data_IF_283847224516
#
_entry.id   IF_283847224516
#
_cell.length_a   1.000
_cell.length_b   1.000
_cell.length_c   1.000
_cell.angle_alpha   90.00
_cell.angle_beta   90.00
_cell.angle_gamma   90.00
#
_symmetry.space_group_name_H-M   'P 1'
#
loop_
_entity.id
_entity.type
_entity.pdbx_description
1 polymer ?
#
# COMPACT_ATOMS: atom_id res chain seq x y z
N UNK A 1 30.57 -50.10 -12.12
CA UNK A 1 29.81 -49.29 -13.58
C UNK A 1 28.47 -48.46 -12.72
N UNK A 2 29.46 -47.37 -12.41
CA UNK A 2 28.67 -46.15 -11.27
C UNK A 2 27.47 -45.52 -12.64
N UNK A 3 26.12 -45.40 -12.09
CA UNK A 3 25.12 -44.49 -13.03
C UNK A 3 25.62 -43.20 -12.43
N UNK A 4 26.23 -42.86 -13.83
CA UNK A 4 26.12 -41.15 -14.24
C UNK A 4 24.76 -40.50 -13.97
N UNK A 5 24.68 -39.83 -12.56
CA UNK A 5 23.63 -39.05 -11.93
C UNK A 5 23.48 -38.44 -13.33
N UNK A 6 22.35 -37.84 -14.02
CA UNK A 6 22.12 -37.02 -14.81
C UNK A 6 21.32 -35.94 -14.21
N UNK A 7 22.21 -34.81 -13.92
CA UNK A 7 21.61 -33.60 -13.50
C UNK A 7 20.77 -32.98 -14.50
N UNK A 8 19.49 -31.88 -13.74
CA UNK A 8 18.29 -31.34 -14.96
C UNK A 8 18.28 -30.22 -14.37
N UNK A 9 18.87 -29.11 -15.01
CA UNK A 9 18.52 -27.48 -15.24
C UNK A 9 17.94 -27.01 -15.94
N UNK A 10 17.26 -25.37 -15.55
CA UNK A 10 16.53 -24.90 -16.06
C UNK A 10 16.93 -23.94 -16.79
N UNK A 11 16.84 -24.02 -17.97
CA UNK A 11 18.04 -23.26 -19.22
C UNK A 11 17.17 -21.85 -19.33
N UNK A 12 17.48 -20.82 -19.33
CA UNK A 12 17.14 -19.73 -19.76
C UNK A 12 16.64 -19.29 -21.07
N UNK A 13 17.51 -20.19 -22.34
CA UNK A 13 17.46 -19.63 -23.56
C UNK A 13 16.24 -20.34 -24.00
N UNK A 14 16.44 -21.71 -23.33
CA UNK A 14 15.38 -22.73 -23.85
C UNK A 14 13.95 -22.49 -23.21
N UNK A 15 14.03 -21.93 -21.94
CA UNK A 15 13.07 -22.37 -21.02
C UNK A 15 12.24 -22.90 -21.44
N UNK A 16 12.83 -24.33 -20.69
CA UNK A 16 12.78 -25.57 -20.33
C UNK A 16 13.35 -26.21 -19.65
N UNK A 17 13.48 -27.36 -19.07
CA UNK A 17 14.32 -28.25 -18.34
C UNK A 17 15.31 -29.23 -19.09
N UNK A 18 16.39 -29.36 -18.97
CA UNK A 18 17.55 -29.91 -20.00
C UNK A 18 18.37 -30.73 -18.98
N UNK A 19 19.03 -31.57 -19.75
CA UNK A 19 20.29 -31.88 -19.16
C UNK A 19 21.74 -30.62 -18.70
N UNK A 20 22.28 -30.90 -17.84
CA UNK A 20 23.11 -29.73 -17.52
C UNK A 20 24.36 -31.14 -17.99
N UNK A 21 24.98 -30.29 -19.02
CA UNK A 21 26.54 -30.57 -19.60
C UNK A 21 27.96 -29.87 -18.77
N UNK A 22 28.77 -30.55 -18.31
CA UNK A 22 30.10 -30.39 -17.21
C UNK A 22 29.01 -29.56 -16.04
N UNK A 23 28.77 -29.98 -15.16
CA UNK A 23 27.31 -29.49 -14.10
C UNK A 23 29.53 -29.02 -13.16
N UNK A 24 29.57 -27.79 -13.00
CA UNK A 24 30.09 -27.00 -11.54
C UNK A 24 29.41 -26.80 -10.79
N UNK A 25 29.40 -27.09 -9.16
CA UNK A 25 28.89 -26.64 -8.16
C UNK A 25 30.06 -25.27 -7.57
N UNK A 26 28.72 -24.05 -7.25
CA UNK A 26 29.23 -23.00 -6.88
C UNK A 26 28.16 -22.68 -6.11
N UNK A 27 28.86 -21.57 -5.08
CA UNK A 27 27.98 -21.04 -3.97
C UNK A 27 27.48 -19.63 -4.70
N UNK A 28 26.56 -19.27 -4.50
CA UNK A 28 25.71 -17.47 -5.36
C UNK A 28 26.25 -16.95 -3.86
N UNK A 29 26.79 -15.10 -4.14
CA UNK A 29 27.25 -14.51 -3.17
C UNK A 29 25.90 -14.34 -1.95
N UNK A 30 24.64 -15.13 -1.88
CA UNK A 30 24.17 -14.92 -0.77
C UNK A 30 24.33 -16.33 0.31
N UNK A 31 24.89 -17.08 -0.19
CA UNK A 31 25.44 -18.06 0.71
C UNK A 31 24.22 -19.59 0.29
N UNK A 32 23.82 -19.26 -1.23
CA UNK A 32 23.02 -20.87 -1.89
C UNK A 32 23.43 -21.13 -2.41
N UNK A 33 23.67 -22.43 -2.70
CA UNK A 33 24.20 -23.51 -3.25
C UNK A 33 23.15 -23.56 -4.43
N UNK A 34 24.15 -23.79 -5.52
CA UNK A 34 23.72 -24.14 -6.96
C UNK A 34 24.75 -24.25 -8.29
N UNK A 35 24.25 -25.24 -9.18
CA UNK A 35 25.12 -26.14 -10.08
C UNK A 35 24.80 -25.24 -11.55
N UNK A 36 26.00 -24.71 -11.91
CA UNK A 36 25.87 -24.18 -13.59
C UNK A 36 26.63 -24.97 -14.06
N UNK A 37 26.47 -25.23 -15.34
CA UNK A 37 26.48 -25.52 -16.48
C UNK A 37 25.95 -25.45 -18.13
N UNK A 38 26.63 -26.24 -18.94
CA UNK A 38 25.92 -25.71 -20.52
C UNK A 38 24.63 -26.61 -21.06
N UNK A 39 23.78 -26.06 -21.65
CA UNK A 39 22.46 -27.13 -21.72
C UNK A 39 22.59 -27.90 -23.10
N UNK A 40 22.25 -28.84 -22.65
CA UNK A 40 22.38 -29.58 -24.08
C UNK A 40 21.77 -29.79 -25.28
N UNK A 41 20.87 -28.69 -25.13
CA UNK A 41 20.18 -28.87 -25.98
C UNK A 41 20.21 -27.44 -26.98
N UNK A 42 20.99 -26.46 -26.16
CA UNK A 42 21.25 -24.70 -26.95
C UNK A 42 22.69 -24.19 -26.85
N UNK A 43 23.09 -25.26 -25.95
CA UNK A 43 24.96 -24.78 -25.71
C UNK A 43 25.20 -23.67 -24.72
N UNK A 44 23.85 -22.98 -24.25
CA UNK A 44 24.14 -21.94 -23.51
C UNK A 44 23.91 -21.94 -21.99
N UNK A 45 24.33 -21.44 -20.72
CA UNK A 45 24.38 -21.69 -19.59
C UNK A 45 22.76 -21.95 -18.87
N UNK A 46 23.09 -23.15 -18.55
CA UNK A 46 21.53 -23.13 -17.63
C UNK A 46 22.31 -23.95 -16.11
N UNK A 47 21.25 -23.38 -15.40
CA UNK A 47 21.18 -23.35 -13.95
C UNK A 47 20.42 -24.05 -12.96
N UNK A 48 20.53 -25.00 -12.42
CA UNK A 48 19.87 -25.73 -10.79
C UNK A 48 20.14 -25.07 -9.45
N UNK A 49 19.31 -24.40 -9.08
CA UNK A 49 19.29 -24.49 -7.59
C UNK A 49 19.61 -25.64 -6.48
N UNK A 50 19.62 -25.74 -5.49
CA UNK A 50 19.60 -27.26 -4.75
C UNK A 50 21.72 -27.31 -4.56
N UNK A 51 21.11 -28.01 -3.74
CA UNK A 51 22.85 -28.82 -2.99
C UNK A 51 22.96 -30.56 -3.69
N UNK A 52 23.87 -29.92 -4.17
CA UNK A 52 24.53 -31.42 -4.96
C UNK A 52 25.51 -32.22 -3.92
N UNK A 53 26.41 -33.29 -3.92
CA UNK A 53 27.23 -33.91 -3.19
C UNK A 53 28.45 -33.25 -3.71
N UNK A 54 28.52 -32.70 -4.72
CA UNK A 54 29.87 -32.06 -4.97
C UNK A 54 30.31 -30.45 -4.22
N UNK A 55 29.17 -30.12 -3.46
CA UNK A 55 28.64 -28.75 -2.44
C UNK A 55 29.82 -29.12 -0.88
N UNK A 56 29.84 -30.45 -0.81
CA UNK A 56 30.17 -30.94 0.56
C UNK A 56 32.24 -30.33 0.79
N UNK A 57 32.27 -30.64 -0.14
CA UNK A 57 33.79 -30.69 -0.30
C UNK A 57 34.41 -28.91 -0.92
N UNK A 58 33.44 -27.85 -1.20
CA UNK A 58 33.53 -26.05 -1.68
C UNK A 58 33.54 -25.49 -0.42
N UNK A 59 34.42 -24.68 0.17
CA UNK A 59 34.25 -23.55 1.35
C UNK A 59 33.41 -22.48 0.51
N UNK A 60 32.58 -23.10 1.71
CA UNK A 60 30.91 -21.79 1.43
C UNK A 60 31.48 -20.37 1.63
N UNK A 61 30.95 -19.12 0.93
CA UNK A 61 31.93 -18.17 1.16
C UNK A 61 31.19 -17.56 2.57
N UNK A 62 31.88 -16.70 2.83
CA UNK A 62 31.40 -15.84 4.25
C UNK A 62 30.59 -14.81 3.77
N UNK A 63 29.10 -15.11 4.06
CA UNK A 63 28.43 -14.08 3.63
C UNK A 63 28.39 -12.73 4.83
N UNK A 64 29.56 -11.78 4.26
CA UNK A 64 29.74 -10.66 5.02
C UNK A 64 28.28 -9.86 5.34
N UNK A 65 27.43 -9.93 6.29
CA UNK A 65 26.51 -9.04 6.30
C UNK A 65 26.50 -7.90 6.33
N UNK A 66 26.90 -7.03 5.22
CA UNK A 66 26.86 -5.18 5.14
C UNK A 66 25.45 -5.01 5.25
N UNK A 67 25.03 -4.55 6.73
CA UNK A 67 24.56 -3.32 7.27
C UNK A 67 23.23 -3.37 6.62
N UNK A 68 22.47 -3.44 6.83
CA UNK A 68 20.73 -2.91 7.12
C UNK A 68 19.44 -3.65 8.03
N UNK A 69 20.22 -4.18 8.95
CA UNK A 69 19.31 -4.84 10.42
C UNK A 69 20.18 -4.78 11.61
N UNK A 70 20.52 -3.79 12.29
CA UNK A 70 20.64 -3.58 13.37
C UNK A 70 20.71 -2.15 13.92
N UNK A 71 19.52 -1.97 13.83
CA UNK A 71 18.41 -0.80 14.47
C UNK A 71 16.97 -1.05 15.06
N UNK A 72 16.88 -1.87 14.68
CA UNK A 72 15.18 -2.41 15.63
C UNK A 72 14.98 -3.01 15.95
N UNK A 73 16.03 -3.98 16.98
CA UNK A 73 15.83 -5.04 17.59
C UNK A 73 16.78 -5.02 19.41
N UNK A 74 16.99 -3.32 19.26
CA UNK A 74 17.46 -2.80 20.90
C UNK A 74 16.67 -2.07 21.68
N UNK A 75 15.33 -1.83 21.34
CA UNK A 75 14.77 -1.03 22.22
C UNK A 75 13.05 -1.28 22.77
N UNK A 76 13.24 -2.74 23.16
CA UNK A 76 12.07 -3.50 23.25
C UNK A 76 12.20 -4.44 24.56
N UNK A 77 12.88 -3.89 25.46
CA UNK A 77 13.19 -5.05 26.57
C UNK A 77 13.41 -4.36 27.69
N UNK A 78 12.54 -2.96 28.20
CA UNK A 78 12.97 -2.30 29.82
C UNK A 78 11.76 -1.21 29.84
N UNK A 79 11.14 -1.42 30.13
CA UNK A 79 10.07 -0.39 30.45
C UNK A 79 8.70 -0.93 31.37
N UNK A 80 8.70 -1.43 31.78
CA UNK A 80 7.68 -1.68 33.16
C UNK A 80 8.40 -1.62 34.52
N UNK A 81 8.61 -0.44 35.24
CA UNK A 81 8.11 -0.02 36.10
C UNK A 81 8.41 1.18 36.90
N UNK A 82 7.92 2.08 36.77
CA UNK A 82 7.55 3.63 38.00
C UNK A 82 8.66 4.30 38.61
N UNK A 83 8.17 5.45 37.64
CA UNK A 83 8.52 6.68 39.30
C UNK A 83 8.49 7.88 37.84
N UNK A 84 7.12 8.52 37.91
CA UNK A 84 7.14 9.47 38.84
C UNK A 84 8.02 10.66 38.98
N UNK A 85 7.51 12.13 38.13
CA UNK A 85 7.93 13.42 39.02
C UNK A 85 9.37 13.96 38.02
N UNK A 86 9.15 15.16 37.40
CA UNK A 86 9.39 16.69 37.18
C UNK A 86 11.34 16.60 36.39
N UNK A 87 11.29 17.31 35.79
CA UNK A 87 10.85 18.62 35.60
C UNK A 87 11.74 19.05 34.25
N UNK A 88 11.04 20.60 33.58
CA UNK A 88 11.35 21.60 33.04
C UNK A 88 13.04 21.37 31.88
N UNK A 89 12.55 21.88 30.74
CA UNK A 89 13.29 22.85 29.50
C UNK A 89 14.76 22.72 29.79
N UNK A 90 15.12 22.40 28.34
CA UNK A 90 15.43 23.32 27.53
C UNK A 90 16.23 22.62 26.22
N UNK A 91 15.69 22.95 24.93
CA UNK A 91 15.92 23.52 23.76
C UNK A 91 17.16 23.66 23.24
N UNK A 92 17.12 22.83 21.72
CA UNK A 92 18.13 23.52 20.84
C UNK A 92 19.33 22.65 20.40
N UNK A 93 19.38 21.99 19.37
CA UNK A 93 19.80 22.02 18.23
C UNK A 93 20.09 20.77 17.42
N UNK A 94 19.61 21.36 16.34
CA UNK A 94 19.61 20.67 14.76
C UNK A 94 19.97 18.88 14.71
N UNK A 95 19.03 18.69 13.84
CA UNK A 95 19.35 18.15 12.50
C UNK A 95 18.31 17.89 11.42
N UNK A 96 17.52 18.48 11.11
CA UNK A 96 17.25 18.93 9.54
C UNK A 96 17.42 17.27 8.48
N UNK A 97 16.22 16.89 8.49
CA UNK A 97 16.42 15.92 7.39
C UNK A 97 16.08 16.52 6.06
N UNK A 98 16.89 16.09 5.21
CA UNK A 98 16.28 16.66 3.85
C UNK A 98 14.94 16.31 3.39
N UNK A 99 14.29 17.12 2.91
CA UNK A 99 13.02 17.64 2.34
C UNK A 99 13.80 18.18 1.07
N UNK A 100 13.63 17.24 -0.54
CA UNK A 100 13.48 17.06 -2.06
C UNK A 100 12.70 18.11 -1.77
N UNK A 101 12.86 19.40 -1.66
CA UNK A 101 11.61 20.76 -2.01
C UNK A 101 11.86 20.89 -3.57
N UNK A 102 11.12 19.96 -4.54
CA UNK A 102 10.77 20.00 -5.78
C UNK A 102 10.45 21.69 -5.81
N UNK A 103 10.85 22.45 -7.68
CA UNK A 103 10.99 23.57 -7.77
C UNK A 103 9.80 23.87 -7.37
N UNK A 104 9.52 25.10 -6.96
CA UNK A 104 8.06 25.97 -6.30
C UNK A 104 8.23 27.03 -7.69
N UNK A 105 7.61 25.94 -8.93
CA UNK A 105 6.69 27.10 -10.26
C UNK A 105 5.53 27.62 -8.99
N UNK A 106 4.95 29.26 -9.40
CA UNK A 106 3.87 30.20 -8.81
C UNK A 106 2.74 28.95 -8.67
N UNK A 107 2.22 28.10 -7.25
CA UNK A 107 1.05 27.69 -7.91
C UNK A 107 -0.20 28.80 -7.81
N UNK A 108 -1.10 28.37 -8.62
CA UNK A 108 -2.24 29.12 -9.00
C UNK A 108 -3.49 28.31 -9.06
N UNK A 109 -4.61 29.01 -8.53
CA UNK A 109 -6.31 28.43 -8.99
C UNK A 109 -6.48 27.70 -7.35
N UNK A 110 -7.33 26.93 -7.26
CA UNK A 110 -7.72 26.15 -6.24
C UNK A 110 -8.51 25.03 -6.96
N UNK A 111 -7.97 23.52 -6.69
CA UNK A 111 -8.27 22.34 -7.03
C UNK A 111 -9.62 22.06 -5.75
N UNK A 112 -10.83 21.69 -6.95
CA UNK A 112 -11.52 20.62 -5.74
C UNK A 112 -11.62 19.31 -6.14
N UNK A 113 -11.71 18.43 -5.00
CA UNK A 113 -11.98 17.04 -5.77
C UNK A 113 -13.07 16.31 -4.74
N UNK A 114 -13.69 15.91 -5.64
CA UNK A 114 -15.33 15.26 -5.50
C UNK A 114 -15.15 13.63 -5.73
N UNK A 115 -16.09 12.82 -5.25
CA UNK A 115 -16.06 11.48 -5.99
C UNK A 115 -16.52 11.45 -6.87
N UNK A 116 -17.50 11.82 -7.32
CA UNK A 116 -18.21 11.26 -8.41
C UNK A 116 -18.28 12.26 -9.85
N UNK A 117 -18.53 12.16 -10.60
CA UNK A 117 -17.79 13.20 -12.06
C UNK A 117 -19.47 13.62 -12.22
N UNK A 118 -20.22 13.21 -11.81
CA UNK A 118 -21.64 13.94 -11.98
C UNK A 118 -21.69 15.39 -10.80
N UNK A 119 -21.36 15.00 -9.72
CA UNK A 119 -21.06 16.14 -8.75
C UNK A 119 -19.65 17.07 -9.20
N UNK A 120 -19.28 16.35 -9.73
CA UNK A 120 -17.94 17.56 -10.57
C UNK A 120 -18.36 18.67 -11.17
N UNK A 121 -19.26 18.12 -12.35
CA UNK A 121 -20.11 18.75 -13.20
C UNK A 121 -20.80 19.64 -12.60
N UNK A 122 -21.44 19.43 -11.36
CA UNK A 122 -22.78 20.06 -10.29
C UNK A 122 -21.87 21.54 -9.73
N UNK A 123 -20.95 21.11 -8.92
CA UNK A 123 -20.32 21.81 -8.39
C UNK A 123 -19.38 22.80 -9.05
N UNK A 124 -18.94 22.39 -10.38
CA UNK A 124 -17.85 23.05 -11.09
C UNK A 124 -18.61 24.28 -11.96
N UNK A 125 -20.07 24.20 -12.03
CA UNK A 125 -21.22 25.28 -12.52
C UNK A 125 -21.31 26.43 -11.61
N UNK A 126 -21.86 25.62 -9.88
CA UNK A 126 -21.78 26.71 -8.94
C UNK A 126 -20.40 27.31 -8.49
N UNK A 127 -19.10 27.02 -8.48
CA UNK A 127 -17.99 27.65 -8.12
C UNK A 127 -17.52 28.80 -9.16
N UNK A 128 -17.71 28.42 -10.35
CA UNK A 128 -16.94 29.20 -11.68
C UNK A 128 -15.46 29.36 -11.81
N UNK A 129 -15.09 30.34 -12.50
CA UNK A 129 -13.80 30.58 -12.85
C UNK A 129 -12.82 30.54 -11.68
N UNK A 130 -11.57 29.68 -11.97
CA UNK A 130 -10.73 29.84 -10.79
C UNK A 130 -10.51 28.74 -10.01
N UNK A 131 -11.72 27.64 -9.80
CA UNK A 131 -11.41 26.31 -9.44
C UNK A 131 -11.77 25.10 -10.44
N UNK A 132 -10.31 24.79 -10.59
CA UNK A 132 -10.17 22.95 -11.15
C UNK A 132 -11.38 22.16 -10.33
N UNK A 133 -12.26 21.75 -10.82
CA UNK A 133 -12.75 20.44 -10.20
C UNK A 133 -12.42 18.85 -10.95
N UNK A 134 -12.19 18.12 -9.94
CA UNK A 134 -11.63 16.44 -10.27
C UNK A 134 -12.73 15.63 -9.35
N UNK A 135 -12.33 14.42 -10.09
CA UNK A 135 -13.57 13.25 -9.28
C UNK A 135 -12.41 12.20 -9.37
N UNK A 136 -12.70 11.86 -8.39
CA UNK A 136 -11.80 10.71 -7.69
C UNK A 136 -12.22 9.39 -7.88
N UNK A 137 -13.67 9.51 -8.31
CA UNK A 137 -14.07 8.31 -9.10
C UNK A 137 -14.26 7.25 -7.90
N UNK A 138 -14.77 7.76 -6.62
CA UNK A 138 -15.01 6.72 -5.67
C UNK A 138 -13.65 6.76 -4.69
N UNK A 139 -13.51 5.32 -4.21
CA UNK A 139 -11.91 4.85 -3.53
C UNK A 139 -11.31 4.57 -4.76
N UNK A 140 -9.89 5.64 -4.18
CA UNK A 140 -8.57 5.29 -4.85
C UNK A 140 -7.66 4.25 -4.22
N UNK A 141 -7.85 4.17 -3.29
CA UNK A 141 -7.13 3.01 -2.45
C UNK A 141 -7.63 2.10 -1.89
N UNK A 142 -7.43 0.39 -1.87
CA UNK A 142 -7.67 -0.87 -1.30
C UNK A 142 -7.05 -1.23 -0.63
N UNK A 143 -7.79 -2.25 0.44
CA UNK A 143 -6.69 -3.56 0.73
C UNK A 143 -6.57 -4.53 -0.41
N UNK A 144 -4.43 -5.51 -0.64
CA UNK A 144 -5.09 -6.39 -1.94
C UNK A 144 -6.00 -7.23 -1.70
N UNK A 145 -6.30 -8.02 -2.46
CA UNK A 145 -7.76 -8.96 -2.63
C UNK A 145 -6.55 -10.32 -2.33
N UNK A 146 -5.32 -10.50 -2.92
CA UNK A 146 -4.75 -11.41 -2.75
C UNK A 146 -4.34 -12.23 -1.05
N UNK A 147 -4.20 -11.27 -0.65
CA UNK A 147 -3.91 -11.26 0.87
C UNK A 147 -4.60 -10.71 2.13
N UNK A 148 -4.45 -11.11 3.23
CA UNK A 148 -4.91 -10.24 4.31
C UNK A 148 -5.03 -9.04 4.31
N UNK A 149 -3.90 -8.32 4.10
CA UNK A 149 -3.25 -7.23 3.85
C UNK A 149 -3.93 -5.85 5.42
N UNK A 150 -3.73 -6.63 6.54
CA UNK A 150 -3.71 -6.20 7.94
C UNK A 150 -2.58 -7.02 8.87
N UNK A 151 -1.81 -5.84 9.49
CA UNK A 151 -1.20 -6.34 10.49
C UNK A 151 -1.84 -6.51 11.57
N UNK A 152 -1.99 -8.27 11.95
CA UNK A 152 -2.63 -8.37 13.43
C UNK A 152 -1.44 -7.99 14.35
N UNK A 153 -0.28 -8.50 14.18
CA UNK A 153 0.68 -8.37 15.21
C UNK A 153 1.06 -6.60 15.89
N UNK A 154 0.90 -6.06 14.87
CA UNK A 154 1.25 -4.85 14.78
C UNK A 154 0.22 -3.33 15.00
N UNK A 155 -0.94 -3.89 15.72
CA UNK A 155 -1.86 -2.79 16.09
C UNK A 155 -3.05 -2.62 15.32
N UNK A 156 -2.84 -3.62 13.70
CA UNK A 156 -4.04 -4.03 12.72
C UNK A 156 -3.98 -2.80 11.62
N UNK A 157 -2.75 -2.52 11.67
CA UNK A 157 -2.18 -1.56 10.26
C UNK A 157 -2.18 -2.05 9.01
N UNK A 158 -3.06 -1.04 8.21
CA UNK A 158 -3.75 -1.55 7.04
C UNK A 158 -2.67 -1.23 6.33
N UNK A 159 -2.81 -2.59 5.21
CA UNK A 159 -1.61 -1.91 3.65
C UNK A 159 -2.30 -1.85 2.32
N UNK A 160 -2.70 -0.53 2.50
CA UNK A 160 -3.35 0.05 1.29
C UNK A 160 -2.98 0.49 -0.29
N UNK A 161 -3.13 0.07 -1.10
CA UNK A 161 -2.92 -0.19 -2.19
C UNK A 161 -3.72 0.74 -3.43
N UNK A 162 -2.79 1.34 -4.06
CA UNK A 162 -3.83 2.09 -5.23
C UNK A 162 -4.27 1.12 -6.43
N UNK A 163 -5.72 0.73 -6.91
CA UNK A 163 -6.35 0.02 -7.52
C UNK A 163 -5.97 0.33 -8.75
N UNK A 164 -5.86 -0.84 -9.83
CA UNK A 164 -5.26 -0.41 -10.97
C UNK A 164 -5.60 0.28 -11.71
N UNK A 165 -7.27 0.33 -11.81
CA UNK A 165 -8.05 1.30 -12.44
C UNK A 165 -8.33 2.61 -12.21
N UNK A 166 -7.44 3.06 -11.26
CA UNK A 166 -7.47 4.19 -10.27
C UNK A 166 -6.21 4.89 -10.63
N UNK A 167 -5.20 4.42 -11.25
CA UNK A 167 -3.75 4.66 -11.27
C UNK A 167 -3.53 5.75 -12.16
N UNK A 168 -4.28 6.36 -13.13
CA UNK A 168 -3.90 7.31 -14.17
C UNK A 168 -4.87 8.28 -13.58
N UNK A 169 -5.64 8.27 -12.52
CA UNK A 169 -7.01 8.98 -11.80
C UNK A 169 -5.96 9.68 -10.56
N UNK A 170 -5.52 9.23 -9.76
CA UNK A 170 -4.29 9.21 -9.11
C UNK A 170 -3.42 10.11 -9.72
N UNK A 171 -2.93 10.06 -10.67
CA UNK A 171 -2.03 10.85 -11.73
C UNK A 171 -2.18 12.10 -12.22
N UNK A 172 -3.34 12.21 -12.59
CA UNK A 172 -3.92 13.38 -12.77
C UNK A 172 -4.40 14.39 -11.49
N UNK A 173 -4.49 13.67 -10.40
CA UNK A 173 -5.10 14.32 -9.04
C UNK A 173 -3.80 14.97 -8.46
N UNK A 174 -2.56 14.19 -8.56
CA UNK A 174 -1.19 14.24 -7.94
C UNK A 174 -0.41 15.73 -9.09
N UNK A 175 -0.64 15.90 -10.04
CA UNK A 175 -0.45 16.58 -11.43
C UNK A 175 -1.42 17.86 -11.18
N UNK A 176 -2.21 18.04 -10.95
CA UNK A 176 -3.37 19.27 -10.48
C UNK A 176 -3.48 19.30 -9.07
N UNK A 177 -2.68 18.68 -7.90
CA UNK A 177 -2.51 19.11 -6.54
C UNK A 177 -1.04 19.93 -6.77
N UNK A 178 -0.04 19.61 -7.41
CA UNK A 178 1.12 20.04 -7.63
C UNK A 178 0.66 21.64 -7.97
N UNK A 179 0.19 21.93 -8.81
CA UNK A 179 -0.10 22.97 -9.37
C UNK A 179 -0.96 24.44 -8.69
N UNK A 180 -2.08 23.46 -8.09
CA UNK A 180 -2.77 24.19 -6.88
C UNK A 180 -2.04 25.12 -5.80
N UNK A 181 -2.78 25.77 -5.77
CA UNK A 181 -2.47 27.03 -4.64
C UNK A 181 -3.51 26.49 -3.10
N UNK A 182 -4.42 26.17 -3.28
CA UNK A 182 -5.35 25.46 -2.10
C UNK A 182 -6.01 24.38 -2.91
N UNK A 183 -6.35 23.11 -1.84
CA UNK A 183 -6.52 22.24 -2.50
C UNK A 183 -7.92 21.81 -1.07
N UNK A 184 -9.45 21.24 -2.00
CA UNK A 184 -10.66 21.09 -1.28
C UNK A 184 -11.18 19.67 -1.43
N UNK A 185 -11.21 19.12 -0.35
CA UNK A 185 -11.62 18.04 -0.63
C UNK A 185 -13.44 17.83 0.09
N UNK A 186 -13.96 17.63 -1.25
CA UNK A 186 -15.40 17.88 -1.39
C UNK A 186 -16.22 16.81 -1.46
N UNK A 187 -16.03 15.79 -0.90
CA UNK A 187 -16.83 14.20 -0.52
C UNK A 187 -17.84 14.30 0.32
N UNK A 188 -18.44 13.11 0.74
CA UNK A 188 -19.88 12.98 1.13
C UNK A 188 -19.88 13.41 2.93
N UNK A 189 -20.66 13.94 3.39
CA UNK A 189 -20.82 14.19 4.91
C UNK A 189 -20.88 12.96 5.36
N UNK A 190 -20.36 12.13 5.33
CA UNK A 190 -20.23 10.61 6.16
C UNK A 190 -19.13 10.04 6.20
N UNK A 191 -19.03 8.92 7.33
CA UNK A 191 -17.19 8.01 7.48
C UNK A 191 -16.97 7.77 6.32
N UNK A 192 -17.57 7.16 4.75
CA UNK A 192 -17.09 7.01 3.84
C UNK A 192 -16.60 8.05 3.06
N UNK A 193 -17.20 8.95 2.80
CA UNK A 193 -16.54 10.20 2.46
C UNK A 193 -15.06 10.82 3.15
N UNK A 194 -15.21 10.83 4.42
CA UNK A 194 -14.34 11.54 5.16
C UNK A 194 -12.86 9.88 4.85
N UNK A 195 -13.01 9.17 5.42
CA UNK A 195 -12.22 8.16 4.69
C UNK A 195 -11.71 7.94 3.09
N UNK A 196 -12.51 8.27 1.73
CA UNK A 196 -12.08 8.94 0.94
C UNK A 196 -11.47 10.14 0.78
N UNK A 197 -11.69 11.15 1.06
CA UNK A 197 -10.94 12.48 1.40
C UNK A 197 -9.61 11.86 1.94
N UNK A 198 -9.55 11.33 2.86
CA UNK A 198 -8.72 10.94 3.28
C UNK A 198 -7.31 10.45 2.56
N UNK A 199 -8.08 8.98 2.24
CA UNK A 199 -7.38 8.40 0.70
C UNK A 199 -6.75 8.83 -0.66
N UNK A 200 -7.40 10.01 -0.51
CA UNK A 200 -7.15 10.92 -1.54
C UNK A 200 -5.87 11.63 -1.54
N UNK A 201 -5.99 12.11 -0.44
CA UNK A 201 -4.74 13.12 0.23
C UNK A 201 -3.25 12.34 0.11
N UNK A 202 -3.30 11.25 0.77
CA UNK A 202 -2.60 9.76 0.91
C UNK A 202 -2.04 9.68 -0.59
N UNK A 203 -2.99 9.05 -1.74
CA UNK A 203 -2.51 8.98 -2.58
C UNK A 203 -1.61 9.42 -3.38
N UNK A 204 -2.50 10.70 -3.49
CA UNK A 204 -2.05 11.73 -4.89
C UNK A 204 -0.49 12.70 -3.92
N UNK A 205 -0.30 12.22 -2.52
CA UNK A 205 0.69 12.95 -2.51
C UNK A 205 0.74 14.60 -1.89
N UNK A 206 -0.77 15.22 -1.70
CA UNK A 206 -0.97 16.43 -1.37
C UNK A 206 -0.79 16.77 0.02
N UNK A 207 -0.15 17.96 -0.52
CA UNK A 207 0.75 18.64 0.81
C UNK A 207 -0.85 18.82 1.79
N UNK A 208 -0.82 18.83 3.11
CA UNK A 208 -1.86 18.79 3.94
C UNK A 208 -2.44 20.27 4.63
N UNK A 209 -1.21 21.42 4.32
CA UNK A 209 -0.88 22.48 4.92
C UNK A 209 -1.88 23.02 4.07
N UNK A 210 -2.07 22.62 2.76
CA UNK A 210 -3.24 23.84 1.71
C UNK A 210 -4.34 22.48 1.33
N UNK A 211 -4.43 21.56 2.13
CA UNK A 211 -5.44 20.86 1.58
C UNK A 211 -6.73 21.34 2.73
N UNK A 212 -7.73 21.23 2.40
CA UNK A 212 -8.80 21.42 3.32
C UNK A 212 -10.24 20.70 2.97
N UNK A 213 -10.68 20.12 4.09
CA UNK A 213 -12.38 19.57 4.14
C UNK A 213 -13.60 19.93 4.04
N UNK A 214 -14.14 20.05 3.00
CA UNK A 214 -15.48 21.23 2.54
C UNK A 214 -16.56 20.08 2.53
N UNK A 215 -17.53 19.99 3.52
CA UNK A 215 -19.05 19.47 3.99
C UNK A 215 -20.48 20.35 3.35
N UNK A 216 -21.02 19.93 2.48
CA UNK A 216 -22.14 19.79 2.52
C UNK A 216 -23.36 19.14 2.17
N UNK A 217 -24.39 19.16 3.02
CA UNK A 217 -25.44 18.36 2.96
C UNK A 217 -26.57 18.34 1.87
N UNK A 218 -26.50 19.31 0.58
CA UNK A 218 -27.14 19.24 0.06
C UNK A 218 -26.75 20.10 -1.33
N UNK A 219 -27.07 20.17 -2.32
CA UNK A 219 -26.14 20.26 -3.27
C UNK A 219 -26.79 21.39 -3.86
N UNK A 220 -27.19 22.38 -3.45
CA UNK A 220 -27.64 23.90 -3.65
C UNK A 220 -26.57 24.91 -3.93
N UNK A 221 -26.49 26.15 -4.73
CA UNK A 221 -25.51 26.83 -5.07
C UNK A 221 -25.27 27.49 -3.66
N UNK A 222 -26.17 28.28 -2.64
CA UNK A 222 -25.86 29.19 -1.25
C UNK A 222 -25.08 28.01 -0.42
N UNK A 223 -25.58 26.60 -0.62
CA UNK A 223 -24.83 25.60 0.31
C UNK A 223 -23.57 25.24 -0.05
N UNK A 224 -23.43 25.17 -1.21
CA UNK A 224 -21.76 24.82 -1.75
C UNK A 224 -21.04 26.53 -1.35
N UNK A 225 -21.82 27.44 -1.55
CA UNK A 225 -20.74 28.32 -1.32
C UNK A 225 -20.18 28.30 -0.39
N UNK A 226 -21.47 28.56 0.58
CA UNK A 226 -21.13 28.67 2.55
C UNK A 226 -20.33 27.80 3.01
N UNK A 227 -20.71 26.29 2.29
CA UNK A 227 -19.38 25.28 2.44
C UNK A 227 -18.24 25.57 2.41
N UNK A 228 -17.34 26.77 1.15
CA UNK A 228 -16.54 26.78 0.68
C UNK A 228 -16.03 28.01 1.50
N UNK A 229 -16.60 28.97 2.19
CA UNK A 229 -16.22 29.88 3.35
C UNK A 229 -15.85 28.94 4.77
N UNK A 230 -16.69 28.00 4.82
CA UNK A 230 -15.85 27.17 6.27
C UNK A 230 -15.65 26.03 6.05
N UNK A 231 -14.39 25.68 5.73
CA UNK A 231 -13.34 24.62 5.37
C UNK A 231 -13.04 24.43 7.09
N UNK A 232 -12.74 22.73 6.98
CA UNK A 232 -12.49 22.14 7.95
C UNK A 232 -11.18 21.33 7.78
N UNK A 233 -10.51 20.96 9.03
CA UNK A 233 -9.48 19.63 8.41
C UNK A 233 -10.36 18.39 8.53
N UNK A 234 -9.72 16.89 7.58
CA UNK A 234 -9.81 15.61 8.05
C UNK A 234 -10.49 15.30 9.36
N UNK A 235 -11.71 15.23 9.64
CA UNK A 235 -12.01 14.19 10.57
C UNK A 235 -11.14 13.20 10.91
N UNK A 236 -10.21 12.74 11.79
CA UNK A 236 -9.48 11.54 11.54
C UNK A 236 -10.16 10.05 12.40
N UNK A 237 -11.30 10.79 13.47
CA UNK A 237 -11.93 9.44 13.78
C UNK A 237 -12.98 9.22 13.56
N UNK A 238 -13.45 9.62 12.11
CA UNK A 238 -14.47 9.58 11.45
C UNK A 238 -13.55 8.12 10.21
N UNK A 239 -12.89 8.81 9.98
CA UNK A 239 -11.62 7.88 8.73
C UNK A 239 -11.10 7.03 9.97
N UNK A 240 -11.11 6.93 11.00
CA UNK A 240 -10.40 5.63 11.81
C UNK A 240 -11.36 4.55 12.01
N UNK A 241 -12.87 5.15 12.40
CA UNK A 241 -14.09 4.45 12.21
C UNK A 241 -14.38 3.52 11.25
N UNK A 242 -14.18 4.24 10.06
CA UNK A 242 -14.50 3.80 8.31
C UNK A 242 -13.29 2.99 8.21
N UNK A 243 -12.18 2.60 9.11
CA UNK A 243 -10.84 2.04 8.76
C UNK A 243 -11.03 0.52 9.63
N UNK A 244 -11.70 0.82 11.10
CA UNK A 244 -11.92 -0.05 11.94
C UNK A 244 -12.79 -1.34 11.44
N UNK A 245 -13.91 -0.48 10.32
CA UNK A 245 -15.38 -1.52 10.04
C UNK A 245 -14.25 -2.23 8.73
N UNK A 246 -13.53 -1.64 8.12
CA UNK A 246 -13.17 -2.40 7.11
C UNK A 246 -12.00 -3.40 7.15
N UNK A 247 -11.48 -3.08 8.06
CA UNK A 247 -10.57 -4.33 8.90
C UNK A 247 -11.60 -5.70 9.64
N UNK A 248 -12.62 -5.21 9.94
CA UNK A 248 -13.14 -6.19 10.94
C UNK A 248 -13.67 -6.94 9.84
N UNK A 249 -14.28 -5.98 8.82
CA UNK A 249 -14.74 -6.95 7.50
C UNK A 249 -13.60 -8.07 6.58
N UNK A 250 -12.74 -7.22 6.42
CA UNK A 250 -11.13 -8.33 6.33
C UNK A 250 -11.00 -9.51 6.70
N UNK A 251 -10.63 -9.29 8.13
CA UNK A 251 -11.03 -10.26 9.05
C UNK A 251 -11.34 -11.75 9.22
N UNK A 252 -13.42 -10.83 9.19
CA UNK A 252 -14.18 -11.96 9.37
C UNK A 252 -14.11 -12.88 7.73
N UNK A 253 -14.13 -11.98 6.66
CA UNK A 253 -13.79 -12.48 5.34
C UNK A 253 -13.01 -13.36 5.48
N UNK A 254 -11.89 -13.20 5.40
CA UNK A 254 -10.56 -14.01 4.94
C UNK A 254 -10.49 -14.81 5.94
N UNK A 255 -10.55 -14.77 7.63
CA UNK A 255 -10.57 -16.15 8.08
C UNK A 255 -12.00 -17.21 8.49
N UNK A 256 -13.33 -16.70 7.86
CA UNK A 256 -14.35 -17.72 7.87
C UNK A 256 -14.65 -18.43 6.13
N UNK A 257 -14.14 -17.66 5.29
CA UNK A 257 -14.54 -17.48 4.27
C UNK A 257 -13.73 -19.25 3.60
N UNK A 258 -12.51 -19.78 3.63
CA UNK A 258 -12.12 -21.38 3.74
C UNK A 258 -13.22 -22.25 4.28
N UNK A 259 -13.03 -22.05 5.22
CA UNK A 259 -14.06 -22.77 6.33
C UNK A 259 -15.47 -23.41 5.68
N UNK A 260 -16.12 -22.10 5.03
CA UNK A 260 -17.41 -22.52 4.69
C UNK A 260 -16.99 -23.37 3.63
N UNK A 261 -16.19 -22.71 2.48
CA UNK A 261 -15.78 -23.70 1.59
C UNK A 261 -15.71 -25.27 1.39
N UNK A 262 -14.45 -25.36 2.70
CA UNK A 262 -14.47 -26.69 3.59
C UNK A 262 -15.98 -27.63 3.60
N UNK A 263 -17.12 -26.92 4.31
CA UNK A 263 -18.06 -27.14 5.47
C UNK A 263 -19.24 -27.18 4.48
N UNK A 264 -19.19 -26.65 3.45
CA UNK A 264 -20.72 -26.44 2.97
C UNK A 264 -20.64 -26.13 1.43
N UNK A 265 -19.66 -25.18 0.81
CA UNK A 265 -19.43 -24.78 -0.97
C UNK A 265 -18.77 -24.34 -0.90
N UNK A 266 -17.79 -24.62 -2.22
CA UNK A 266 -16.64 -23.86 -2.65
C UNK A 266 -17.90 -22.43 -3.16
N UNK A 267 -16.66 -21.62 -3.37
CA UNK A 267 -17.02 -20.03 -3.84
C UNK A 267 -17.90 -19.26 -2.60
N UNK A 268 -18.23 -19.65 -1.58
CA UNK A 268 -19.08 -18.86 -0.60
C UNK A 268 -18.19 -17.96 0.10
N UNK A 269 -18.83 -16.66 0.42
CA UNK A 269 -18.86 -15.54 1.14
C UNK A 269 -18.95 -15.52 2.58
N UNK A 270 -18.15 -15.52 3.54
CA UNK A 270 -18.69 -15.06 4.68
C UNK A 270 -18.29 -13.45 4.85
N UNK A 271 -19.98 -13.28 5.40
CA UNK A 271 -19.68 -11.30 5.57
C UNK A 271 -20.36 -11.30 6.79
N UNK A 272 -19.99 -10.58 8.09
CA UNK A 272 -20.39 -10.52 9.00
C UNK A 272 -21.32 -10.32 9.18
N UNK A 273 -22.48 -8.88 8.21
CA UNK A 273 -23.67 -8.49 8.69
C UNK A 273 -24.29 -9.41 7.75
N UNK A 274 -24.07 -10.21 6.64
CA UNK A 274 -24.76 -10.83 5.85
C UNK A 274 -25.54 -11.84 6.03
N UNK A 275 -24.50 -12.73 6.91
CA UNK A 275 -24.83 -14.00 7.80
C UNK A 275 -25.78 -14.01 8.88
N UNK A 276 -26.52 -12.33 9.30
CA UNK A 276 -27.17 -12.70 10.34
C UNK A 276 -28.64 -12.00 9.37
N UNK A 277 -28.24 -11.18 8.48
CA UNK A 277 -29.34 -11.07 7.91
C UNK A 277 -29.98 -12.28 6.97
N UNK A 278 -29.16 -13.13 6.31
CA UNK A 278 -29.77 -14.56 5.99
C UNK A 278 -30.34 -15.19 7.15
N UNK A 279 -29.77 -15.19 8.00
CA UNK A 279 -30.38 -16.09 9.49
C UNK A 279 -31.59 -15.37 9.95
N UNK A 280 -31.84 -14.61 9.49
CA UNK A 280 -33.69 -14.05 9.78
C UNK A 280 -34.40 -14.56 8.82
N UNK A 281 -34.40 -14.80 8.06
CA UNK A 281 -34.59 -15.10 6.84
C UNK A 281 -35.64 -16.78 6.96
#
# INVERSE_FOLDING_TARGET
MDEEQKVIGYCFKCREKHEILDPQAEWAANGSPGTRGTCANCGGTIYKAGHTPAHDTLPKPEVTATRKKKAKKAKKATAKTTKSAKTTAKAAKKKSSTTKKQSSGRRTGKLVVVESPAKAKTIGRYLGKGYTVKSSVGHVRDLLKSRLSVDIDNGFEPEYRVTNDKRDVVKDLTTAAAKAKEIFLATDPDREGEAIAWHVLEAADMDPDITRRVVFHEITKQAVQKAFEEPRDIDMDRVNAQQARRILDRLVGYKLSPLLWRKVRGRLSAGRVQSVAVRLV
#
